data_IF_311618194259
#
_entry.id   IF_311618194259
#
_cell.length_a   1.000
_cell.length_b   1.000
_cell.length_c   1.000
_cell.angle_alpha   90.00
_cell.angle_beta   90.00
_cell.angle_gamma   90.00
#
_symmetry.space_group_name_H-M   'P 1'
#
loop_
_entity.id
_entity.type
_entity.pdbx_description
1 polymer ?
#
# COMPACT_ATOMS: atom_id res chain seq x y z
N UNK A 1 -11.39 -18.74 -36.15
CA UNK A 1 -11.24 -17.48 -35.17
C UNK A 1 -10.26 -17.93 -33.97
N UNK A 2 -8.88 -18.62 -34.34
CA UNK A 2 -7.84 -18.26 -33.41
C UNK A 2 -6.87 -17.51 -32.90
N UNK A 3 -6.91 -17.17 -31.58
CA UNK A 3 -6.48 -16.71 -31.06
C UNK A 3 -4.90 -15.90 -31.14
N UNK A 4 -4.08 -14.63 -31.18
CA UNK A 4 -2.72 -14.09 -31.98
C UNK A 4 -1.70 -14.48 -31.01
N UNK A 5 -1.35 -14.86 -30.00
CA UNK A 5 -0.64 -14.79 -28.85
C UNK A 5 1.02 -15.74 -28.44
N UNK A 6 1.19 -16.55 -29.47
CA UNK A 6 2.19 -18.18 -29.62
C UNK A 6 2.21 -18.40 -30.80
N UNK A 7 2.72 -17.67 -31.95
CA UNK A 7 3.26 -18.14 -33.28
C UNK A 7 4.39 -17.48 -32.83
N UNK A 8 5.69 -18.55 -32.94
CA UNK A 8 6.79 -18.16 -32.69
C UNK A 8 7.39 -17.78 -34.27
N UNK A 9 8.28 -16.90 -34.69
CA UNK A 9 8.91 -16.39 -35.89
C UNK A 9 8.98 -17.25 -36.52
N UNK A 10 9.83 -17.94 -36.44
CA UNK A 10 9.92 -19.64 -37.19
C UNK A 10 8.61 -20.52 -37.93
N UNK A 11 7.80 -20.63 -36.77
CA UNK A 11 6.58 -20.61 -37.47
C UNK A 11 6.03 -20.01 -38.15
N UNK A 12 5.90 -18.44 -38.13
CA UNK A 12 5.58 -17.59 -39.58
C UNK A 12 5.99 -17.71 -40.73
N UNK A 13 7.64 -17.55 -40.77
CA UNK A 13 8.75 -18.02 -41.76
C UNK A 13 8.39 -19.32 -42.61
N UNK A 14 8.03 -20.27 -41.93
CA UNK A 14 8.00 -21.74 -42.48
C UNK A 14 6.60 -21.63 -43.65
N UNK A 15 5.41 -20.52 -42.88
CA UNK A 15 4.12 -20.84 -42.82
C UNK A 15 4.00 -20.14 -44.49
N UNK A 16 5.03 -18.54 -44.35
CA UNK A 16 5.41 -17.83 -45.49
C UNK A 16 6.22 -18.86 -46.99
N UNK A 17 7.20 -19.35 -46.18
CA UNK A 17 7.90 -19.78 -46.99
C UNK A 17 7.13 -21.49 -47.76
N UNK A 18 6.01 -21.61 -47.67
CA UNK A 18 5.57 -22.97 -47.74
C UNK A 18 4.51 -22.21 -48.97
N UNK A 19 3.89 -21.20 -48.41
CA UNK A 19 2.88 -20.43 -49.47
C UNK A 19 3.72 -20.11 -50.66
N UNK A 20 5.28 -19.38 -50.33
CA UNK A 20 5.89 -19.15 -51.57
C UNK A 20 6.34 -20.06 -52.11
N UNK A 21 6.24 -21.62 -51.89
CA UNK A 21 6.85 -22.54 -52.40
C UNK A 21 8.22 -23.26 -52.28
N UNK A 22 8.91 -22.48 -51.44
CA UNK A 22 10.34 -23.18 -50.96
C UNK A 22 10.50 -24.35 -49.87
N UNK A 23 9.91 -24.70 -49.86
CA UNK A 23 9.48 -25.48 -48.52
C UNK A 23 10.30 -26.52 -48.71
N UNK A 24 11.30 -26.84 -47.95
CA UNK A 24 11.86 -28.14 -47.26
C UNK A 24 12.23 -27.89 -45.50
N UNK A 25 11.69 -29.02 -45.07
CA UNK A 25 11.92 -29.05 -43.74
C UNK A 25 13.31 -29.33 -42.98
N UNK A 26 13.99 -28.10 -43.14
CA UNK A 26 15.23 -28.07 -42.24
C UNK A 26 15.04 -26.82 -41.16
N UNK A 27 14.60 -27.49 -40.11
CA UNK A 27 14.52 -26.11 -38.58
C UNK A 27 16.48 -26.05 -38.07
N UNK A 28 17.33 -25.72 -39.14
CA UNK A 28 18.11 -25.62 -39.02
C UNK A 28 18.12 -23.93 -38.63
N UNK A 29 18.99 -23.58 -37.07
CA UNK A 29 18.56 -22.35 -36.83
C UNK A 29 19.85 -21.48 -37.26
N UNK A 30 20.64 -22.03 -38.28
CA UNK A 30 21.30 -20.95 -39.27
C UNK A 30 20.31 -20.20 -40.04
N UNK A 31 20.94 -18.71 -39.23
CA UNK A 31 20.17 -17.65 -39.98
C UNK A 31 18.79 -17.28 -40.69
N UNK A 32 17.91 -17.00 -39.20
CA UNK A 32 16.31 -16.16 -39.46
C UNK A 32 16.59 -15.23 -40.61
N UNK A 33 18.03 -14.38 -40.43
CA UNK A 33 17.97 -13.69 -41.50
C UNK A 33 18.72 -13.56 -42.66
N UNK A 34 19.01 -14.85 -42.93
CA UNK A 34 19.11 -15.10 -44.59
C UNK A 34 18.23 -15.31 -44.82
N UNK A 35 16.86 -16.39 -44.17
CA UNK A 35 15.73 -17.00 -44.70
C UNK A 35 14.48 -16.10 -44.95
N UNK A 36 14.68 -14.73 -44.37
CA UNK A 36 13.79 -13.62 -44.11
C UNK A 36 14.49 -12.80 -45.40
N UNK A 37 15.76 -12.99 -45.85
CA UNK A 37 16.24 -12.29 -46.84
C UNK A 37 15.80 -13.01 -48.21
N UNK A 38 15.40 -14.07 -48.29
CA UNK A 38 14.89 -15.17 -49.19
C UNK A 38 13.82 -15.01 -49.28
N UNK A 39 12.96 -14.95 -48.38
CA UNK A 39 11.40 -14.53 -48.34
C UNK A 39 11.19 -12.81 -49.17
N UNK A 40 12.21 -12.26 -48.45
CA UNK A 40 12.01 -11.10 -49.15
C UNK A 40 12.88 -10.84 -50.73
N UNK A 41 13.68 -11.17 -50.93
CA UNK A 41 14.04 -11.24 -52.02
C UNK A 41 12.77 -12.36 -52.97
N UNK A 42 11.86 -13.29 -52.64
CA UNK A 42 11.13 -13.81 -53.53
C UNK A 42 9.73 -12.76 -53.80
N UNK A 43 9.60 -11.93 -52.76
CA UNK A 43 8.51 -10.91 -52.75
C UNK A 43 9.21 -10.05 -53.55
N UNK A 44 10.09 -9.35 -53.54
CA UNK A 44 11.40 -9.28 -54.77
C UNK A 44 10.81 -8.98 -55.89
N UNK A 45 10.48 -9.98 -56.39
CA UNK A 45 10.60 -10.88 -57.76
C UNK A 45 9.34 -10.86 -58.03
N UNK A 46 8.11 -11.21 -56.82
CA UNK A 46 6.66 -11.89 -57.47
C UNK A 46 5.92 -10.17 -57.77
N UNK A 47 6.13 -9.39 -56.88
CA UNK A 47 5.46 -8.04 -56.91
C UNK A 47 6.59 -6.81 -57.90
N UNK A 48 5.74 -6.21 -58.45
CA UNK A 48 6.03 -5.09 -59.41
C UNK A 48 6.03 -3.91 -58.33
N UNK A 49 7.15 -2.84 -58.49
CA UNK A 49 7.51 -1.67 -57.65
C UNK A 49 6.21 -1.01 -57.49
N UNK A 50 5.11 -0.90 -58.30
CA UNK A 50 4.31 -0.15 -58.45
C UNK A 50 3.05 -0.50 -57.34
N UNK A 51 2.78 -2.17 -57.79
CA UNK A 51 2.02 -3.06 -56.67
C UNK A 51 2.61 -2.80 -54.78
N UNK A 52 3.89 -2.47 -54.41
CA UNK A 52 4.12 -2.29 -52.83
C UNK A 52 4.55 -0.78 -52.74
N UNK A 53 4.33 0.34 -53.76
CA UNK A 53 3.85 1.36 -53.35
C UNK A 53 2.21 1.49 -53.19
N UNK A 54 1.32 1.09 -53.99
CA UNK A 54 0.15 1.37 -53.46
C UNK A 54 0.05 -0.04 -52.17
N UNK A 55 0.56 -0.89 -51.59
CA UNK A 55 0.17 -1.61 -50.77
C UNK A 55 0.58 -0.89 -49.39
N UNK A 56 2.07 -0.27 -49.62
CA UNK A 56 2.46 0.95 -48.88
C UNK A 56 1.59 2.03 -48.02
N UNK A 57 0.77 2.55 -49.30
CA UNK A 57 -0.58 3.48 -49.29
C UNK A 57 -1.22 3.06 -48.76
N UNK A 58 -2.03 1.54 -48.74
CA UNK A 58 -2.52 1.20 -48.23
C UNK A 58 -2.83 0.74 -47.11
N UNK A 59 -1.27 0.42 -46.71
CA UNK A 59 -1.20 0.59 -45.25
C UNK A 59 -0.99 1.67 -44.39
N UNK A 60 -0.81 2.47 -44.94
CA UNK A 60 -0.66 4.03 -43.94
C UNK A 60 -2.13 4.75 -43.91
N UNK A 61 -2.78 4.10 -45.00
CA UNK A 61 -4.77 4.86 -44.61
C UNK A 61 -5.28 3.68 -43.72
N UNK A 62 -4.80 2.43 -43.92
CA UNK A 62 -5.46 1.59 -42.66
C UNK A 62 -4.97 1.56 -41.22
N UNK A 63 -3.70 2.59 -41.32
CA UNK A 63 -3.04 2.34 -39.87
C UNK A 63 -4.03 4.40 -39.70
N UNK A 64 -4.09 4.99 -40.87
CA UNK A 64 -4.85 6.34 -40.41
C UNK A 64 -6.50 6.14 -39.97
N UNK A 65 -7.31 4.94 -40.73
CA UNK A 65 -8.30 4.75 -40.03
C UNK A 65 -8.34 3.89 -39.41
N UNK A 66 -7.52 3.37 -38.47
CA UNK A 66 -7.60 3.16 -37.48
C UNK A 66 -8.08 4.06 -36.29
N UNK A 67 -9.47 3.06 -35.82
CA UNK A 67 -10.12 4.09 -34.93
C UNK A 67 -9.34 4.47 -33.48
N UNK A 68 -8.89 3.60 -33.16
CA UNK A 68 -7.66 3.81 -32.11
C UNK A 68 -7.09 4.45 -32.10
N UNK A 69 -6.08 5.12 -33.49
CA UNK A 69 -5.64 6.23 -33.19
C UNK A 69 -6.00 7.27 -33.46
N UNK A 70 -7.11 7.41 -34.11
CA UNK A 70 -7.93 8.54 -34.25
C UNK A 70 -8.14 9.54 -33.21
N UNK A 71 -8.54 8.55 -32.08
CA UNK A 71 -9.20 8.79 -30.83
C UNK A 71 -7.90 9.00 -29.56
N UNK A 72 -6.50 8.54 -30.19
CA UNK A 72 -5.32 8.71 -29.06
C UNK A 72 -4.36 9.53 -29.50
N UNK A 73 -4.41 10.19 -31.02
CA UNK A 73 -3.74 11.47 -31.28
C UNK A 73 -4.41 12.63 -31.06
N UNK A 74 -4.03 12.75 -29.85
CA UNK A 74 -3.93 14.13 -29.70
C UNK A 74 -3.68 15.40 -30.25
N UNK A 75 -5.38 16.21 -30.70
CA UNK A 75 -5.34 17.41 -30.40
C UNK A 75 -6.59 17.63 -29.97
N UNK A 76 -6.22 17.12 -28.35
CA UNK A 76 -7.59 18.18 -27.62
C UNK A 76 -7.27 19.59 -27.43
N UNK A 77 -8.20 20.20 -28.55
CA UNK A 77 -8.63 21.57 -28.77
C UNK A 77 -8.25 22.16 -27.10
N UNK A 78 -7.00 23.03 -27.67
CA UNK A 78 -6.76 24.13 -26.87
C UNK A 78 -7.69 24.53 -25.32
N UNK A 79 -8.89 24.67 -25.63
CA UNK A 79 -10.23 24.69 -25.22
C UNK A 79 -10.54 23.99 -24.17
N UNK A 80 -10.33 22.98 -24.43
CA UNK A 80 -10.55 21.69 -23.24
C UNK A 80 -9.77 21.18 -22.64
N UNK A 81 -8.40 21.77 -23.18
CA UNK A 81 -6.94 21.40 -21.93
C UNK A 81 -6.85 22.89 -21.21
N UNK A 82 -7.79 23.83 -21.06
CA UNK A 82 -7.85 24.77 -20.20
C UNK A 82 -8.69 24.33 -19.52
N UNK A 83 -10.10 24.08 -19.82
CA UNK A 83 -11.08 23.82 -19.07
C UNK A 83 -10.52 22.28 -17.93
N UNK A 84 -10.14 21.37 -18.43
CA UNK A 84 -9.09 20.29 -17.62
C UNK A 84 -8.38 20.90 -16.54
N UNK A 85 -7.60 21.68 -17.13
CA UNK A 85 -7.11 22.48 -16.14
C UNK A 85 -7.26 23.38 -15.02
N UNK A 86 -8.76 23.86 -15.23
CA UNK A 86 -9.15 24.37 -14.48
C UNK A 86 -10.17 23.49 -13.41
N UNK A 87 -10.37 22.81 -14.22
CA UNK A 87 -11.23 21.57 -13.24
C UNK A 87 -10.77 20.91 -12.32
N UNK A 88 -9.34 21.25 -12.69
CA UNK A 88 -7.85 20.43 -11.90
C UNK A 88 -7.08 21.23 -10.85
N UNK A 89 -7.85 22.80 -11.09
CA UNK A 89 -6.99 23.38 -10.43
C UNK A 89 -6.90 23.55 -9.10
N UNK A 90 -8.19 23.15 -8.35
CA UNK A 90 -8.28 22.61 -6.61
C UNK A 90 -7.62 21.64 -6.52
N UNK A 91 -7.95 20.87 -7.34
CA UNK A 91 -6.82 19.53 -6.72
C UNK A 91 -5.36 19.37 -6.91
N UNK A 92 -4.72 19.85 -7.45
CA UNK A 92 -3.52 20.54 -7.93
C UNK A 92 -2.97 20.95 -7.04
N UNK A 93 -3.82 22.27 -6.35
CA UNK A 93 -3.20 23.31 -5.30
C UNK A 93 -3.28 22.52 -3.93
N UNK A 94 -4.04 21.88 -3.67
CA UNK A 94 -4.33 20.92 -2.81
C UNK A 94 -2.75 19.86 -2.77
N UNK A 95 -2.77 19.26 -3.71
CA UNK A 95 -1.78 18.42 -4.00
C UNK A 95 0.03 19.23 -3.65
N UNK A 96 0.07 20.61 -4.16
CA UNK A 96 0.97 21.21 -4.00
C UNK A 96 1.33 21.98 -2.84
N UNK A 97 0.02 22.01 -2.13
CA UNK A 97 0.00 22.36 -0.40
C UNK A 97 0.71 21.14 0.33
N UNK A 98 0.21 20.17 0.27
CA UNK A 98 0.71 18.93 0.45
C UNK A 98 2.44 18.61 0.31
N UNK A 99 2.62 18.27 -1.06
CA UNK A 99 3.96 18.45 -1.49
C UNK A 99 4.76 19.66 -0.28
N UNK A 100 4.38 21.24 -0.58
CA UNK A 100 4.91 22.04 0.37
C UNK A 100 5.06 21.49 1.79
N UNK A 101 4.45 20.67 2.73
CA UNK A 101 4.43 20.65 3.34
C UNK A 101 5.20 19.14 3.86
N UNK A 102 5.32 18.40 3.12
CA UNK A 102 6.50 17.37 2.84
C UNK A 102 7.27 17.82 2.65
N UNK A 103 7.90 18.73 1.29
CA UNK A 103 9.30 19.83 1.84
C UNK A 103 9.83 19.98 3.20
N UNK A 104 8.42 20.71 3.68
CA UNK A 104 9.16 21.58 4.94
C UNK A 104 9.35 20.66 6.38
N UNK A 105 8.81 19.37 6.14
CA UNK A 105 8.89 18.36 6.90
C UNK A 105 10.46 17.80 6.61
N UNK A 106 10.70 17.85 5.13
CA UNK A 106 11.93 17.33 5.12
C UNK A 106 13.09 17.65 5.03
N UNK A 107 12.72 19.40 5.13
CA UNK A 107 14.03 20.29 5.20
C UNK A 107 14.62 20.27 6.48
N UNK A 108 15.99 19.96 6.62
CA UNK A 108 16.50 20.06 7.40
C UNK A 108 16.79 21.96 7.93
N UNK A 109 16.54 22.59 9.07
CA UNK A 109 16.83 23.85 9.71
C UNK A 109 18.26 24.15 8.86
N UNK A 110 18.38 24.86 7.48
CA UNK A 110 19.71 25.06 6.88
C UNK A 110 19.44 26.84 7.01
N UNK A 111 20.30 27.69 7.04
CA UNK A 111 20.40 28.88 7.41
C UNK A 111 20.60 29.04 5.56
N UNK A 112 19.86 29.95 5.42
CA UNK A 112 20.04 30.58 3.87
C UNK A 112 20.91 30.35 3.30
N UNK A 113 21.72 29.59 1.92
CA UNK A 113 22.05 29.65 1.16
C UNK A 113 23.26 29.01 0.87
N UNK A 114 23.34 28.00 1.65
CA UNK A 114 24.46 26.53 1.33
C UNK A 114 23.30 25.71 1.05
N UNK A 115 23.54 24.53 -0.52
CA UNK A 115 23.06 23.61 -0.93
C UNK A 115 23.08 22.55 0.07
N UNK A 116 21.90 21.85 -0.10
CA UNK A 116 21.81 20.67 0.50
C UNK A 116 23.37 19.30 0.29
N UNK A 117 23.57 19.01 1.22
CA UNK A 117 24.86 18.00 1.15
C UNK A 117 23.66 16.52 1.55
N UNK A 118 23.85 15.45 0.87
CA UNK A 118 23.26 14.35 0.72
C UNK A 118 22.81 13.71 2.05
N UNK A 119 23.84 13.87 2.75
CA UNK A 119 24.11 13.51 4.07
C UNK A 119 22.87 14.25 5.29
N UNK A 120 22.30 15.31 4.83
CA UNK A 120 21.55 16.47 5.10
C UNK A 120 20.38 15.85 4.93
N UNK A 121 19.93 15.17 3.85
CA UNK A 121 18.95 14.79 3.48
C UNK A 121 18.42 13.17 4.21
N UNK A 122 19.83 12.77 4.81
CA UNK A 122 19.57 11.38 5.74
C UNK A 122 19.46 11.82 7.03
N UNK A 123 19.53 13.34 7.75
CA UNK A 123 18.90 13.58 8.90
C UNK A 123 17.53 14.21 9.17
N UNK A 124 16.56 14.18 8.15
CA UNK A 124 15.37 14.70 8.43
C UNK A 124 14.69 14.20 10.01
N UNK A 125 14.79 15.17 10.37
CA UNK A 125 14.04 15.49 11.88
C UNK A 125 12.73 13.57 12.30
N UNK A 126 12.06 13.40 11.08
CA UNK A 126 11.22 12.71 11.20
C UNK A 126 12.05 11.45 11.47
N UNK A 127 13.23 11.08 10.82
CA UNK A 127 13.56 9.89 10.62
C UNK A 127 14.98 9.88 11.79
N UNK A 128 14.77 11.07 12.86
CA UNK A 128 16.42 10.89 13.56
C UNK A 128 15.75 11.36 14.91
N UNK A 129 14.24 11.65 15.23
CA UNK A 129 14.05 12.17 16.44
C UNK A 129 13.41 11.16 17.69
N UNK A 130 13.81 10.01 17.63
CA UNK A 130 13.58 8.80 18.40
C UNK A 130 15.62 8.70 18.84
N UNK A 131 15.64 9.58 19.35
CA UNK A 131 16.82 9.22 20.68
C UNK A 131 16.21 9.08 21.60
N UNK A 132 15.95 8.15 22.29
CA UNK A 132 15.76 8.05 23.74
C UNK A 132 17.34 7.61 24.19
N UNK A 133 17.54 9.10 25.35
CA UNK A 133 18.22 8.51 25.77
C UNK A 133 18.35 7.92 26.77
N UNK A 134 19.52 7.18 26.82
CA UNK A 134 20.05 6.09 27.85
C UNK A 134 19.53 6.25 29.27
N UNK A 135 19.24 7.60 29.58
CA UNK A 135 18.79 8.37 31.05
C UNK A 135 17.70 8.39 31.26
N UNK A 136 16.42 7.99 29.90
CA UNK A 136 15.30 7.99 30.18
C UNK A 136 14.74 6.83 30.41
N UNK A 137 15.47 5.82 29.38
CA UNK A 137 15.43 4.69 29.81
C UNK A 137 14.97 3.79 30.87
N UNK A 138 16.35 4.54 31.50
CA UNK A 138 16.60 4.20 33.35
C UNK A 138 15.37 4.49 34.22
N UNK A 139 15.19 5.97 33.82
CA UNK A 139 13.84 6.70 34.73
C UNK A 139 12.83 5.89 34.18
N UNK A 140 12.19 5.06 32.90
CA UNK A 140 11.01 4.61 32.75
C UNK A 140 11.10 2.96 33.34
N UNK A 141 12.38 2.53 33.29
CA UNK A 141 12.52 1.25 34.07
C UNK A 141 12.40 1.49 35.68
N UNK A 142 13.07 2.65 36.15
CA UNK A 142 12.48 3.08 37.53
C UNK A 142 11.21 2.96 38.18
N UNK A 143 10.68 3.96 37.02
CA UNK A 143 8.97 4.26 37.35
C UNK A 143 7.97 2.67 36.95
N UNK A 144 8.71 2.15 35.88
CA UNK A 144 7.78 0.59 35.96
C UNK A 144 7.90 -0.11 37.22
N UNK A 145 9.27 -0.21 37.84
CA UNK A 145 9.51 -0.86 38.95
C UNK A 145 8.94 -0.60 40.03
N UNK A 146 8.67 1.06 40.26
CA UNK A 146 7.84 1.74 41.20
C UNK A 146 6.48 1.30 41.18
N UNK A 147 5.83 1.00 39.61
CA UNK A 147 4.20 0.98 39.64
C UNK A 147 4.07 -1.02 39.95
N UNK A 148 5.06 -1.77 40.03
CA UNK A 148 4.93 -2.89 40.14
C UNK A 148 4.81 -3.00 41.52
N UNK A 149 5.58 -2.29 42.14
CA UNK A 149 5.73 -2.38 43.82
C UNK A 149 4.57 -1.93 44.53
N UNK A 150 3.75 -0.76 43.78
CA UNK A 150 2.50 -0.36 43.83
C UNK A 150 1.24 -0.70 43.84
N UNK A 151 1.32 -1.60 42.92
CA UNK A 151 0.45 -2.52 42.22
C UNK A 151 0.42 -3.89 43.56
N UNK A 152 1.19 -4.34 43.56
CA UNK A 152 1.66 -5.73 44.53
C UNK A 152 1.18 -5.13 46.45
N UNK A 153 1.34 -3.74 46.40
CA UNK A 153 0.85 -3.65 47.93
C UNK A 153 -0.34 -3.21 48.11
N UNK A 154 -0.89 -2.90 46.62
CA UNK A 154 -2.62 -2.28 46.43
C UNK A 154 -3.26 -3.90 46.47
N UNK A 155 -2.47 -4.37 45.87
CA UNK A 155 -3.44 -6.39 45.88
C UNK A 155 -3.42 -6.40 47.76
N UNK A 156 -1.83 -6.75 48.50
CA UNK A 156 -2.15 -6.97 49.37
C UNK A 156 -2.98 -6.12 50.55
N UNK A 157 -3.62 -4.20 50.31
CA UNK A 157 -4.65 -4.24 51.14
C UNK A 157 -5.55 -4.77 50.61
N UNK A 158 -6.05 -4.92 49.47
CA UNK A 158 -7.28 -5.23 48.85
C UNK A 158 -7.75 -6.66 49.81
N UNK A 159 -6.75 -7.47 49.76
CA UNK A 159 -6.94 -8.89 50.07
C UNK A 159 -6.84 -8.64 51.67
N UNK A 160 -6.61 -7.67 52.47
CA UNK A 160 -6.72 -7.33 54.11
C UNK A 160 -8.13 -6.40 53.97
N UNK A 161 -8.30 -6.03 53.47
CA UNK A 161 -9.67 -5.33 53.55
C UNK A 161 -10.88 -6.02 53.39
N UNK A 162 -10.49 -7.33 51.95
CA UNK A 162 -11.68 -7.94 52.14
C UNK A 162 -11.77 -8.96 53.79
N UNK A 163 -11.07 -9.23 53.88
CA UNK A 163 -10.85 -10.27 55.30
C UNK A 163 -11.44 -9.47 56.11
N UNK A 164 -11.03 -7.87 56.43
CA UNK A 164 -11.85 -6.97 57.38
C UNK A 164 -13.16 -7.21 57.45
N UNK A 165 -14.21 -6.92 55.82
CA UNK A 165 -15.10 -6.84 55.60
C UNK A 165 -16.25 -8.42 55.92
N UNK A 166 -15.38 -9.44 55.45
CA UNK A 166 -15.80 -10.80 56.22
C UNK A 166 -15.79 -10.74 57.48
N UNK A 167 -15.62 -10.59 58.38
CA UNK A 167 -15.08 -10.38 60.09
C UNK A 167 -15.74 -9.63 60.04
N UNK A 168 -16.24 -8.42 59.81
CA UNK A 168 -17.14 -7.67 59.92
C UNK A 168 -18.88 -8.05 60.01
N UNK A 169 -18.66 -9.26 58.96
CA UNK A 169 -19.90 -9.38 58.66
C UNK A 169 -20.50 -10.78 58.87
N UNK A 170 -19.57 -11.84 59.49
CA UNK A 170 -19.58 -12.60 60.55
C UNK A 170 -20.25 -12.39 61.48
N UNK A 171 -19.36 -10.95 62.52
CA UNK A 171 -19.78 -10.67 63.71
C UNK A 171 -21.11 -10.04 63.72
N UNK A 172 -21.33 -9.34 62.90
CA UNK A 172 -22.81 -8.96 62.44
C UNK A 172 -23.74 -9.48 62.40
N UNK A 173 -23.43 -10.88 61.52
CA UNK A 173 -24.13 -11.82 61.49
C UNK A 173 -24.93 -12.32 63.25
N UNK A 174 -23.40 -13.09 63.98
CA UNK A 174 -23.61 -13.51 65.19
C UNK A 174 -24.43 -12.19 66.05
N UNK A 175 -24.12 -11.00 65.79
CA UNK A 175 -24.59 -9.90 66.96
C UNK A 175 -26.37 -10.19 66.61
N UNK A 176 -26.63 -9.78 65.43
CA UNK A 176 -28.06 -9.87 64.81
C UNK A 176 -28.93 -10.67 65.16
N UNK A 177 -28.40 -12.10 65.62
CA UNK A 177 -28.98 -13.14 66.12
C UNK A 177 -28.75 -13.75 67.50
N UNK A 178 -28.19 -12.49 68.28
CA UNK A 178 -27.88 -12.70 69.91
C UNK A 178 -29.16 -11.55 70.45
N UNK A 179 -29.14 -10.56 69.39
CA UNK A 179 -30.09 -9.80 69.44
C UNK A 179 -31.66 -9.86 69.33
N UNK A 180 -32.05 -11.14 68.41
CA UNK A 180 -32.79 -11.56 67.94
C UNK A 180 -33.16 -12.55 68.93
N UNK A 181 -32.67 -13.31 69.39
CA UNK A 181 -32.44 -14.06 70.88
C UNK A 181 -33.42 -13.21 71.56
N UNK A 182 -32.54 -12.63 72.22
CA UNK A 182 -32.81 -11.64 73.52
C UNK A 182 -33.96 -11.14 73.13
N UNK A 183 -34.35 -10.58 72.13
CA UNK A 183 -35.87 -10.02 71.89
C UNK A 183 -36.98 -10.99 72.58
N UNK A 184 -36.87 -12.49 71.83
CA UNK A 184 -37.54 -13.85 72.12
C UNK A 184 -37.39 -14.27 73.41
N UNK A 185 -36.51 -14.25 74.27
CA UNK A 185 -36.55 -14.25 75.80
C UNK A 185 -37.18 -13.50 76.08
N UNK A 186 -36.94 -12.06 76.32
CA UNK A 186 -38.10 -11.25 76.55
C UNK A 186 -39.93 -11.10 76.82
N UNK A 187 -39.44 -11.60 75.41
CA UNK A 187 -40.91 -12.01 74.89
C UNK A 187 -41.92 -13.08 75.23
N UNK A 188 -41.17 -14.13 75.35
CA UNK A 188 -41.46 -15.37 76.32
C UNK A 188 -41.72 -15.08 77.51
N UNK A 189 -40.97 -14.56 78.62
CA UNK A 189 -41.37 -14.06 79.92
C UNK A 189 -42.34 -13.42 79.74
N UNK A 190 -42.44 -12.15 79.32
CA UNK A 190 -43.64 -11.26 79.35
C UNK A 190 -45.44 -12.18 78.74
N UNK A 191 -45.29 -12.92 77.99
CA UNK A 191 -46.28 -14.18 77.72
C UNK A 191 -46.55 -15.32 79.09
N UNK A 192 -45.12 -15.18 80.15
CA UNK A 192 -45.52 -16.47 81.02
C UNK A 192 -45.96 -15.67 82.15
N UNK A 193 -45.57 -14.11 82.51
CA UNK A 193 -46.82 -13.56 83.48
C UNK A 193 -47.86 -13.21 83.04
#
# INVERSE_FOLDING_TARGET
MPSPTEQTLESRLLDLESKLGFGLPTVTKSDIAQRLDKVQTAVNQQTTAAFRETWNESQALFKELDPGMALTHQQQPLLYRRQEVLASAATLDKDMQELSKIMHLLQPHTEKGKGLREDQVTQAPILTSYQITPSDEQRLDQVRLTMDDLSRRLQQVIVRTDAMLESYHTIMAVASEKVVMADETIKAKERSS
#
